data_IF_412349333873
#
_entry.id   IF_412349333873
#
_cell.length_a   1.000
_cell.length_b   1.000
_cell.length_c   1.000
_cell.angle_alpha   90.00
_cell.angle_beta   90.00
_cell.angle_gamma   90.00
#
_symmetry.space_group_name_H-M   'P 1'
#
loop_
_entity.id
_entity.type
_entity.pdbx_description
1 polymer ?
#
# COMPACT_ATOMS: atom_id res chain seq x y z
N UNK A 1 -24.23 -15.20 8.80
CA UNK A 1 -23.06 -14.46 8.33
C UNK A 1 -23.26 -13.58 7.33
N UNK A 2 -22.96 -12.08 7.75
CA UNK A 2 -22.48 -10.71 6.63
C UNK A 2 -21.44 -10.81 6.17
N UNK A 3 -21.17 -10.48 4.53
CA UNK A 3 -20.46 -10.14 4.16
C UNK A 3 -19.48 -9.02 4.58
N UNK A 4 -18.28 -8.84 4.52
CA UNK A 4 -17.46 -7.38 4.66
C UNK A 4 -17.88 -6.61 3.71
N UNK A 5 -18.45 -5.15 4.03
CA UNK A 5 -18.49 -4.24 3.08
C UNK A 5 -18.41 -2.84 3.62
N UNK A 6 -17.90 -2.03 3.03
CA UNK A 6 -17.34 -0.40 3.40
C UNK A 6 -18.09 0.53 3.53
N UNK A 7 -18.26 1.08 4.37
CA UNK A 7 -18.83 2.50 4.72
C UNK A 7 -18.32 3.66 5.55
N UNK A 8 -18.23 4.22 4.99
CA UNK A 8 -18.10 5.63 5.45
C UNK A 8 -19.18 6.63 6.90
N UNK A 9 -18.18 6.94 7.61
CA UNK A 9 -18.86 7.43 9.21
C UNK A 9 -18.68 9.33 9.02
N UNK A 10 -19.43 10.03 9.22
CA UNK A 10 -19.23 11.23 9.66
C UNK A 10 -20.12 11.58 10.78
N UNK A 11 -19.58 12.82 11.34
CA UNK A 11 -20.17 13.26 12.53
C UNK A 11 -20.85 14.01 12.45
N UNK A 12 -22.66 14.10 12.23
CA UNK A 12 -23.97 14.83 11.66
C UNK A 12 -23.67 16.29 12.45
N UNK A 13 -23.08 16.58 13.16
CA UNK A 13 -23.27 17.74 14.06
C UNK A 13 -22.15 18.38 14.30
N UNK A 14 -22.21 19.81 13.59
CA UNK A 14 -20.69 20.28 13.56
C UNK A 14 -20.24 20.78 15.07
N UNK A 15 -21.20 21.09 15.57
CA UNK A 15 -20.37 20.94 17.28
C UNK A 15 -19.26 20.19 17.71
N UNK A 16 -19.59 18.92 17.53
CA UNK A 16 -18.62 17.63 17.59
C UNK A 16 -17.83 17.84 16.91
N UNK A 17 -16.30 17.51 17.78
CA UNK A 17 -15.05 17.58 16.93
C UNK A 17 -14.53 16.48 16.70
N UNK A 18 -14.90 15.20 17.69
CA UNK A 18 -14.07 14.21 17.14
C UNK A 18 -15.32 13.03 17.84
N UNK A 19 -15.20 12.03 17.03
CA UNK A 19 -15.77 10.72 17.55
C UNK A 19 -15.95 10.19 18.50
N UNK A 20 -15.50 10.06 19.61
CA UNK A 20 -15.37 9.65 20.72
C UNK A 20 -16.26 10.06 21.34
N UNK A 21 -16.85 11.35 20.90
CA UNK A 21 -17.65 12.34 22.25
C UNK A 21 -18.81 13.07 21.13
N UNK A 22 -19.13 12.14 20.07
CA UNK A 22 -19.98 12.12 19.23
C UNK A 22 -21.66 11.55 19.57
N UNK A 23 -22.71 12.32 19.39
CA UNK A 23 -24.16 12.43 19.78
C UNK A 23 -24.84 11.30 18.80
N UNK A 24 -24.30 11.97 17.54
CA UNK A 24 -25.08 11.66 16.12
C UNK A 24 -23.89 11.18 15.24
N UNK A 25 -24.09 10.04 14.90
CA UNK A 25 -22.94 9.61 13.49
C UNK A 25 -24.09 9.18 12.45
N UNK A 26 -23.42 9.81 10.86
CA UNK A 26 -24.15 9.34 9.47
C UNK A 26 -23.75 8.20 9.53
N UNK A 27 -23.67 7.31 9.07
CA UNK A 27 -23.04 6.00 8.16
C UNK A 27 -23.77 6.11 6.47
N UNK A 28 -23.36 5.89 5.47
CA UNK A 28 -23.30 5.53 4.20
C UNK A 28 -22.68 4.30 3.59
N UNK A 29 -23.33 3.41 3.26
CA UNK A 29 -21.79 2.57 2.10
C UNK A 29 -21.55 3.02 1.09
N UNK A 30 -20.21 3.05 1.28
CA UNK A 30 -19.15 3.51 -0.34
C UNK A 30 -19.29 3.22 -1.71
N UNK A 31 -20.16 1.66 -1.31
CA UNK A 31 -20.71 1.19 -2.76
C UNK A 31 -22.30 0.03 -2.19
N UNK A 32 -22.98 -0.22 -3.13
CA UNK A 32 -23.67 -1.42 -3.05
C UNK A 32 -23.57 -1.72 -2.32
N UNK A 33 -24.54 -2.48 -1.40
CA UNK A 33 -24.01 -3.97 -0.66
C UNK A 33 -23.70 -4.77 -1.78
N UNK A 34 -23.07 -5.65 -1.33
CA UNK A 34 -22.71 -6.76 -2.21
C UNK A 34 -22.59 -7.92 -1.96
N UNK A 35 -22.84 -9.28 -1.86
CA UNK A 35 -22.07 -10.72 -1.69
C UNK A 35 -20.53 -10.97 -1.68
N UNK A 36 -19.38 -9.88 -2.74
CA UNK A 36 -18.20 -9.75 -2.44
C UNK A 36 -17.80 -9.77 -1.12
N UNK A 37 -17.03 -9.93 -0.41
CA UNK A 37 -16.47 -9.11 0.14
C UNK A 37 -15.30 -7.87 0.35
N UNK A 38 -15.31 -6.88 0.78
CA UNK A 38 -14.93 -5.65 0.53
C UNK A 38 -13.70 -5.17 1.95
N UNK A 39 -12.73 -4.89 1.94
CA UNK A 39 -11.81 -4.57 3.39
C UNK A 39 -10.44 -3.85 3.22
N UNK A 40 -9.94 -3.70 3.93
CA UNK A 40 -8.45 -2.85 4.20
C UNK A 40 -8.61 -1.52 3.30
N UNK A 41 -9.35 -0.67 3.64
CA UNK A 41 -10.45 0.58 2.67
C UNK A 41 -8.84 1.36 3.36
N UNK A 42 -8.70 2.21 2.56
CA UNK A 42 -7.50 3.42 2.10
C UNK A 42 -7.74 4.01 1.30
N UNK A 43 -7.83 5.61 1.80
CA UNK A 43 -7.60 6.77 0.77
C UNK A 43 -7.03 6.98 0.40
N UNK A 44 -7.14 7.64 -0.80
CA UNK A 44 -5.86 8.07 -1.53
C UNK A 44 -5.41 9.20 -1.41
N UNK A 45 -3.96 9.84 -1.65
CA UNK A 45 -3.45 11.18 -0.39
C UNK A 45 -4.51 12.23 -0.85
N UNK A 46 -5.39 12.51 -1.83
CA UNK A 46 -5.89 13.87 -2.46
C UNK A 46 -7.27 13.83 -2.06
N UNK A 47 -7.59 12.55 -1.04
CA UNK A 47 -9.07 12.19 -0.57
C UNK A 47 -10.33 11.95 -1.61
N UNK A 48 -10.09 11.53 -2.95
CA UNK A 48 -11.02 11.58 -3.85
C UNK A 48 -10.99 10.63 -4.24
N UNK A 49 -9.89 9.15 -4.35
CA UNK A 49 -10.62 7.71 -4.36
C UNK A 49 -9.92 6.79 -3.05
N UNK A 50 -10.78 5.39 -3.05
CA UNK A 50 -10.54 4.84 -1.77
C UNK A 50 -9.97 3.42 -2.47
N UNK A 51 -9.25 2.91 -2.10
CA UNK A 51 -8.75 1.38 -2.73
C UNK A 51 -8.89 0.81 -1.46
N UNK A 52 -9.12 -0.27 -2.25
CA UNK A 52 -9.80 -2.00 -1.47
C UNK A 52 -9.40 -3.13 -1.38
N UNK A 53 -9.67 -3.98 -1.16
CA UNK A 53 -9.46 -5.41 -1.09
C UNK A 53 -10.78 -5.98 -1.87
N UNK A 54 -11.15 -6.49 -2.97
CA UNK A 54 -12.39 -7.38 -3.00
C UNK A 54 -11.76 -8.90 -3.05
N UNK A 55 -12.64 -9.85 -2.27
CA UNK A 55 -12.79 -10.80 -2.47
C UNK A 55 -11.42 -11.86 -1.84
N UNK A 56 -10.54 -10.84 -1.46
CA UNK A 56 -8.59 -11.39 -0.91
C UNK A 56 -8.05 -11.46 -1.59
N UNK A 57 -8.09 -11.12 -2.81
CA UNK A 57 -7.19 -11.37 -4.01
C UNK A 57 -7.24 -10.04 -5.09
N UNK A 58 -8.04 -9.35 -5.42
CA UNK A 58 -8.04 -8.30 -6.28
C UNK A 58 -7.82 -6.73 -5.47
N UNK A 59 -7.19 -5.70 -6.21
CA UNK A 59 -7.24 -4.71 -5.35
C UNK A 59 -8.24 -4.01 -6.40
N UNK A 60 -8.93 -2.99 -5.87
CA UNK A 60 -10.06 -2.38 -6.35
C UNK A 60 -9.68 -0.51 -5.67
N UNK A 61 -10.22 0.32 -6.95
CA UNK A 61 -10.34 1.43 -6.32
C UNK A 61 -11.62 1.94 -6.96
N UNK A 62 -12.47 2.84 -5.99
CA UNK A 62 -13.68 3.57 -6.57
C UNK A 62 -13.30 5.16 -6.22
N UNK A 63 -13.48 6.15 -7.56
CA UNK A 63 -13.59 6.90 -7.40
C UNK A 63 -15.44 7.64 -6.40
N UNK A 64 -15.42 8.11 -5.09
CA UNK A 64 -16.01 8.41 -4.14
C UNK A 64 -17.24 9.77 -4.77
N UNK A 65 -16.55 10.30 -5.69
CA UNK A 65 -17.90 11.25 -6.54
C UNK A 65 -18.97 10.36 -7.35
N UNK A 66 -18.20 9.87 -8.22
CA UNK A 66 -18.76 8.95 -9.48
C UNK A 66 -19.12 7.44 -9.14
N UNK A 67 -18.89 6.86 -8.01
CA UNK A 67 -19.21 5.96 -7.45
C UNK A 67 -18.30 4.62 -8.71
N UNK A 68 -17.74 5.07 -9.91
CA UNK A 68 -16.76 3.99 -10.43
C UNK A 68 -15.67 3.49 -10.39
N UNK A 69 -15.88 2.12 -10.30
CA UNK A 69 -14.89 1.31 -9.25
C UNK A 69 -14.17 0.84 -10.60
N UNK A 70 -12.80 0.59 -10.29
CA UNK A 70 -11.91 -0.21 -11.47
C UNK A 70 -11.10 -1.09 -10.78
N UNK A 71 -10.23 -2.08 -11.45
CA UNK A 71 -9.63 -2.98 -10.69
C UNK A 71 -7.86 -2.69 -11.37
N UNK A 72 -7.04 -2.64 -10.28
CA UNK A 72 -6.27 -2.26 -10.15
C UNK A 72 -5.14 -3.47 -10.32
N UNK A 73 -5.34 -4.68 -9.32
CA UNK A 73 -4.28 -5.79 -9.67
C UNK A 73 -5.77 -7.05 -9.71
N UNK A 74 -5.68 -8.27 -10.16
CA UNK A 74 -6.12 -9.10 -10.69
C UNK A 74 -5.87 -10.40 -9.09
N UNK A 75 -6.88 -11.45 -9.68
CA UNK A 75 -6.28 -12.37 -8.40
C UNK A 75 -5.00 -13.27 -8.53
N UNK A 76 -4.68 -13.15 -9.52
CA UNK A 76 -3.28 -13.91 -10.18
C UNK A 76 -2.19 -14.06 -9.50
N UNK A 77 -2.27 -12.57 -8.66
CA UNK A 77 -1.08 -12.31 -7.93
C UNK A 77 -1.20 -12.61 -6.32
N UNK A 78 -2.10 -12.86 -5.90
CA UNK A 78 -2.99 -13.06 -4.77
C UNK A 78 -3.37 -14.45 -4.45
N UNK A 79 -3.10 -14.97 -2.82
CA UNK A 79 -3.72 -16.20 -2.52
C UNK A 79 -5.38 -16.45 -1.79
N UNK A 80 -6.21 -16.61 -1.88
CA UNK A 80 -7.23 -17.05 -1.56
C UNK A 80 -7.47 -16.92 0.04
N UNK A 81 -6.39 -17.96 0.61
CA UNK A 81 -6.87 -18.35 1.98
C UNK A 81 -5.66 -17.37 3.05
N UNK A 82 -5.93 -16.15 3.24
CA UNK A 82 -5.81 -14.98 3.92
C UNK A 82 -6.66 -14.07 4.72
N UNK A 83 -6.24 -13.05 4.78
CA UNK A 83 -7.13 -12.01 5.31
C UNK A 83 -7.03 -11.24 4.37
N UNK A 84 -6.12 -11.50 2.97
CA UNK A 84 -5.74 -10.39 2.05
C UNK A 84 -4.15 -10.13 1.97
N UNK A 85 -3.96 -9.17 1.54
CA UNK A 85 -2.43 -8.42 1.39
C UNK A 85 -2.47 -7.03 1.83
N UNK A 86 -1.05 -6.94 1.76
CA UNK A 86 -0.53 -5.32 2.36
C UNK A 86 -0.60 -4.65 1.34
N UNK A 87 -1.11 -3.26 0.83
CA UNK A 87 -0.77 -2.25 0.14
C UNK A 87 -0.75 -0.70 0.36
N UNK A 88 -0.24 -0.12 -0.16
CA UNK A 88 0.08 1.76 -0.18
C UNK A 88 -0.11 2.15 -0.99
N UNK A 89 -0.59 3.09 -1.36
CA UNK A 89 -0.57 4.50 -1.78
C UNK A 89 0.60 5.48 -2.27
N UNK A 90 1.72 5.60 -3.53
CA UNK A 90 2.60 6.32 -3.19
C UNK A 90 1.88 7.69 -2.97
N UNK A 91 2.91 8.69 -2.56
CA UNK A 91 2.49 9.77 -2.16
C UNK A 91 2.14 10.69 -3.23
N UNK A 92 2.22 10.18 -4.41
CA UNK A 92 1.63 11.31 -5.33
C UNK A 92 0.55 11.11 -6.06
N UNK A 93 -0.24 10.11 -5.58
CA UNK A 93 -1.36 9.04 -5.71
C UNK A 93 -1.57 7.95 -7.11
N UNK A 94 -0.19 8.05 -7.43
CA UNK A 94 -0.67 7.47 -8.62
C UNK A 94 0.01 5.81 -9.11
N UNK A 95 0.61 5.14 -7.95
CA UNK A 95 1.12 4.01 -7.81
C UNK A 95 1.03 3.20 -6.75
N UNK A 96 0.45 1.94 -6.51
CA UNK A 96 0.50 0.95 -5.38
C UNK A 96 1.87 0.59 -5.19
N UNK A 97 2.14 0.33 -3.88
CA UNK A 97 3.21 -0.72 -3.61
C UNK A 97 2.39 -1.70 -2.75
N UNK A 98 2.58 -3.14 -3.04
CA UNK A 98 1.95 -4.12 -2.64
C UNK A 98 2.37 -5.28 -2.61
N UNK A 99 2.47 -6.36 -1.46
CA UNK A 99 2.79 -7.89 -1.60
C UNK A 99 1.80 -8.47 -2.61
N UNK A 100 2.47 -9.24 -3.37
CA UNK A 100 2.17 -10.08 -4.45
C UNK A 100 2.25 -11.33 -4.18
N UNK A 101 2.37 -12.63 -4.30
CA UNK A 101 2.75 -13.65 -4.60
C UNK A 101 3.56 -14.24 -5.79
N UNK A 102 4.59 -13.69 -6.16
CA UNK A 102 4.76 -14.31 -7.50
C UNK A 102 5.64 -15.58 -7.90
N UNK A 103 5.78 -15.76 -9.18
CA UNK A 103 6.34 -16.61 -9.67
C UNK A 103 6.68 -17.92 -8.55
N UNK A 104 4.92 -18.32 -8.57
CA UNK A 104 4.18 -19.14 -8.52
C UNK A 104 5.18 -19.62 -6.78
N UNK A 105 5.60 -18.82 -6.01
CA UNK A 105 6.60 -19.24 -4.77
C UNK A 105 6.02 -19.23 -3.22
N UNK A 106 5.10 -20.02 -3.37
CA UNK A 106 4.19 -19.73 -2.26
C UNK A 106 4.69 -20.65 -1.34
N UNK A 107 4.65 -20.36 -0.12
CA UNK A 107 3.87 -18.95 0.74
C UNK A 107 4.28 -17.27 0.41
N UNK A 108 6.26 -17.82 -0.04
CA UNK A 108 6.57 -16.42 0.05
C UNK A 108 6.06 -14.86 -0.79
N UNK A 109 5.96 -14.68 -0.56
CA UNK A 109 5.45 -13.04 -1.04
C UNK A 109 6.74 -11.89 -1.27
N UNK A 110 6.34 -11.00 -2.74
CA UNK A 110 7.22 -10.06 -3.27
C UNK A 110 6.71 -8.74 -2.99
N UNK A 111 7.38 -7.90 -3.32
CA UNK A 111 7.17 -6.49 -3.38
C UNK A 111 6.89 -6.06 -4.62
N UNK A 112 5.89 -5.88 -5.09
CA UNK A 112 5.86 -5.10 -6.42
C UNK A 112 5.01 -3.88 -6.36
N UNK A 113 5.14 -2.98 -7.56
CA UNK A 113 4.42 -1.73 -7.99
C UNK A 113 3.61 -2.00 -8.87
N UNK A 114 2.46 -1.36 -8.76
CA UNK A 114 1.25 -1.37 -10.39
C UNK A 114 0.87 0.43 -10.11
N UNK A 115 0.34 0.67 -11.40
CA UNK A 115 -0.17 2.00 -11.72
C UNK A 115 -1.19 2.24 -11.00
N UNK A 116 -1.96 3.42 -10.41
CA UNK A 116 -2.91 3.38 -9.36
C UNK A 116 -4.27 3.92 -10.46
N UNK A 117 -3.94 3.76 -12.08
CA UNK A 117 -5.26 4.12 -12.94
C UNK A 117 -5.75 2.71 -13.20
N UNK A 118 -5.00 1.61 -13.07
CA UNK A 118 -5.27 -0.20 -13.41
C UNK A 118 -5.09 -0.46 -14.84
N UNK A 119 -4.16 0.17 -15.49
CA UNK A 119 -3.72 0.22 -17.16
C UNK A 119 -2.44 -0.61 -17.30
N UNK A 120 -1.76 -0.22 -15.82
CA UNK A 120 -0.21 -1.07 -16.11
C UNK A 120 -0.15 -2.07 -15.47
N UNK A 121 1.20 -2.95 -15.81
CA UNK A 121 1.32 -4.25 -15.69
C UNK A 121 1.87 -4.61 -13.98
N UNK A 122 1.20 -5.55 -13.58
CA UNK A 122 2.18 -5.28 -11.78
C UNK A 122 3.78 -5.96 -12.16
N UNK A 123 4.56 -5.22 -11.29
CA UNK A 123 6.10 -5.02 -11.84
C UNK A 123 6.55 -5.91 -10.37
N UNK A 124 7.16 -6.92 -10.21
CA UNK A 124 7.51 -7.75 -9.29
C UNK A 124 9.12 -6.61 -8.99
N UNK A 125 8.88 -6.18 -7.90
CA UNK A 125 10.95 -5.42 -7.24
C UNK A 125 11.41 -6.32 -6.56
N UNK A 126 10.95 -7.00 -5.41
CA UNK A 126 11.54 -8.18 -4.94
C UNK A 126 12.37 -9.24 -5.52
N UNK A 127 11.49 -10.14 -6.45
CA UNK A 127 11.28 -11.35 -6.89
C UNK A 127 12.42 -12.45 -6.07
N UNK A 128 12.07 -12.16 -4.81
CA UNK A 128 13.06 -13.06 -3.90
C UNK A 128 12.34 -14.21 -3.67
N UNK A 129 12.69 -15.38 -2.92
CA UNK A 129 12.07 -16.56 -2.49
C UNK A 129 12.34 -16.27 -0.93
N UNK A 130 12.23 -15.38 -0.47
CA UNK A 130 11.69 -14.68 1.31
C UNK A 130 10.79 -14.06 1.33
N UNK A 131 10.08 -14.00 2.67
CA UNK A 131 9.30 -13.38 2.60
C UNK A 131 9.37 -11.63 3.22
N UNK A 132 9.00 -11.30 1.85
CA UNK A 132 8.96 -9.72 1.41
C UNK A 132 7.45 -9.04 1.79
N UNK A 133 7.64 -8.12 2.85
CA UNK A 133 6.13 -7.65 3.24
C UNK A 133 6.33 -6.21 4.17
N UNK A 134 4.83 -5.76 4.03
CA UNK A 134 4.94 -4.66 4.75
C UNK A 134 5.48 -3.21 3.68
N UNK A 135 4.85 -3.27 2.20
CA UNK A 135 5.90 -1.96 1.90
C UNK A 135 5.61 -0.95 2.44
N UNK A 136 6.01 -0.11 2.37
CA UNK A 136 6.02 1.55 2.77
C UNK A 136 6.93 2.42 1.87
N UNK A 137 6.10 3.78 1.36
CA UNK A 137 6.62 4.72 0.12
C UNK A 137 7.21 5.66 1.67
N UNK A 138 9.05 5.55 1.00
CA UNK A 138 9.57 6.93 1.61
C UNK A 138 10.08 7.84 0.54
N UNK A 139 11.05 9.15 0.68
CA UNK A 139 11.62 9.94 0.81
C UNK A 139 10.72 10.62 -0.57
N UNK A 140 9.73 11.14 0.12
CA UNK A 140 8.59 11.74 -1.10
C UNK A 140 8.26 10.59 -2.62
N UNK A 141 7.71 8.88 -2.16
CA UNK A 141 7.90 8.19 -3.56
C UNK A 141 8.98 7.81 -4.15
N UNK A 142 10.11 8.27 -4.05
CA UNK A 142 11.47 7.84 -4.21
C UNK A 142 12.27 6.71 -4.03
N UNK A 143 11.39 5.88 -2.85
CA UNK A 143 12.06 4.73 -2.31
C UNK A 143 11.15 4.11 -1.72
N UNK A 144 10.85 2.51 -1.25
CA UNK A 144 10.19 1.61 -0.75
C UNK A 144 10.83 0.68 0.09
N UNK A 145 10.58 1.22 1.77
CA UNK A 145 10.98 0.10 2.88
C UNK A 145 10.02 -0.69 2.58
N UNK A 146 10.43 -2.00 3.16
CA UNK A 146 9.82 -3.14 3.17
C UNK A 146 10.44 -4.48 4.43
N UNK A 147 9.82 -5.12 4.94
CA UNK A 147 10.74 -5.96 5.72
C UNK A 147 10.82 -7.41 5.13
N UNK A 148 12.12 -7.76 5.46
CA UNK A 148 11.95 -9.37 4.59
C UNK A 148 13.00 -10.57 5.65
N UNK A 149 12.51 -11.17 5.15
CA UNK A 149 13.60 -12.54 5.69
C UNK A 149 14.92 -13.03 5.54
N UNK A 150 15.19 -12.32 4.24
CA UNK A 150 16.59 -12.70 3.84
C UNK A 150 17.33 -13.12 4.31
N UNK A 151 18.20 -11.76 5.43
CA UNK A 151 19.18 -12.38 6.23
C UNK A 151 18.87 -12.27 7.46
N UNK A 152 17.87 -13.05 7.89
CA UNK A 152 17.70 -12.72 9.20
C UNK A 152 18.15 -14.31 9.97
N UNK A 153 18.27 -14.43 10.89
CA UNK A 153 18.21 -15.96 11.41
C UNK A 153 17.34 -16.70 11.57
N UNK A 154 16.96 -17.79 10.82
CA UNK A 154 15.73 -18.78 10.48
C UNK A 154 15.68 -19.41 11.86
N UNK A 155 14.00 -19.70 11.84
CA UNK A 155 13.68 -20.43 13.45
C UNK A 155 13.37 -21.99 13.03
N UNK A 156 13.52 -23.14 13.72
CA UNK A 156 13.21 -24.03 13.44
C UNK A 156 12.06 -24.55 12.93
N UNK A 157 12.12 -25.26 11.37
CA UNK A 157 10.53 -25.46 10.88
C UNK A 157 10.25 -24.28 9.61
N UNK A 158 10.74 -23.93 9.76
CA UNK A 158 10.65 -22.14 8.18
C UNK A 158 9.61 -21.67 8.39
N UNK A 159 9.35 -21.80 10.14
CA UNK A 159 8.04 -20.64 10.31
C UNK A 159 8.97 -19.29 11.49
N UNK A 160 8.94 -18.33 11.26
CA UNK A 160 8.86 -17.13 12.28
C UNK A 160 10.39 -16.77 11.92
N UNK A 161 11.11 -15.91 10.67
CA UNK A 161 12.41 -15.65 10.87
C UNK A 161 12.40 -14.28 11.47
N UNK A 162 13.57 -13.96 12.10
CA UNK A 162 13.84 -12.47 11.82
C UNK A 162 14.16 -11.58 10.60
N UNK A 163 13.16 -10.46 10.92
CA UNK A 163 12.79 -9.72 9.88
C UNK A 163 13.99 -8.83 9.86
N UNK A 164 14.73 -8.06 8.52
CA UNK A 164 15.32 -6.96 8.49
C UNK A 164 14.16 -5.99 7.63
N UNK A 165 15.04 -4.85 7.57
CA UNK A 165 14.25 -3.87 6.89
C UNK A 165 15.44 -3.23 5.80
N UNK A 166 14.77 -3.78 4.63
CA UNK A 166 15.16 -3.51 3.57
C UNK A 166 14.36 -1.93 2.62
N UNK A 167 15.20 -1.47 2.00
CA UNK A 167 14.76 -0.44 0.53
C UNK A 167 15.29 -0.58 -0.35
N UNK A 168 14.25 -0.26 -1.09
CA UNK A 168 14.58 -0.38 -2.44
C UNK A 168 14.20 1.12 -3.31
N UNK A 169 14.90 1.53 -4.08
CA UNK A 169 14.91 2.81 -4.75
C UNK A 169 14.64 2.67 -5.76
N UNK A 170 13.92 3.75 -5.84
CA UNK A 170 12.92 3.91 -7.49
C UNK A 170 13.72 4.59 -8.97
N UNK A 171 14.71 4.78 -8.09
CA UNK A 171 15.95 5.86 -9.33
C UNK A 171 17.13 6.04 -8.58
N UNK A 172 18.15 6.32 -9.46
CA UNK A 172 19.36 6.02 -9.37
C UNK A 172 20.11 7.32 -8.25
N UNK A 173 19.29 8.94 -8.66
CA UNK A 173 19.19 9.81 -8.10
C UNK A 173 19.07 9.93 -6.41
N UNK A 174 17.94 9.39 -5.91
CA UNK A 174 17.24 8.99 -5.19
C UNK A 174 18.26 8.28 -4.17
N UNK A 175 18.70 6.85 -4.63
CA UNK A 175 20.18 5.98 -4.04
C UNK A 175 21.40 7.25 -3.71
N UNK A 176 21.73 7.46 -4.79
CA UNK A 176 22.68 8.26 -4.51
C UNK A 176 22.72 9.71 -3.77
N UNK A 177 21.73 10.54 -3.59
CA UNK A 177 21.65 11.26 -2.13
C UNK A 177 21.40 10.60 -0.93
N UNK A 178 21.07 9.32 -0.84
CA UNK A 178 20.63 8.75 0.43
C UNK A 178 22.00 8.55 0.70
N UNK A 179 23.09 8.18 0.12
CA UNK A 179 24.37 7.63 0.59
C UNK A 179 25.33 8.68 0.85
N UNK A 180 24.79 10.50 0.27
CA UNK A 180 26.18 11.38 1.02
C UNK A 180 26.11 11.15 2.81
N UNK A 181 27.48 11.44 2.98
CA UNK A 181 27.53 11.71 4.61
C UNK A 181 26.62 13.56 4.62
N UNK A 182 27.04 13.81 5.89
CA UNK A 182 25.83 14.80 6.49
C UNK A 182 26.44 15.83 5.62
N UNK A 183 27.26 16.57 5.58
CA UNK A 183 28.23 17.91 5.20
C UNK A 183 27.60 17.62 3.53
N UNK A 184 28.28 16.73 2.90
CA UNK A 184 27.75 16.67 1.39
C UNK A 184 26.15 16.96 1.22
N UNK A 185 25.38 16.29 1.95
CA UNK A 185 23.83 16.62 1.84
C UNK A 185 23.57 17.85 2.07
N UNK A 186 23.78 18.52 3.15
CA UNK A 186 23.97 20.00 3.33
C UNK A 186 24.26 20.85 1.97
N UNK A 187 25.90 20.51 1.84
CA UNK A 187 25.92 21.43 0.74
C UNK A 187 24.89 21.46 -0.60
N UNK A 188 24.43 19.75 -0.76
CA UNK A 188 23.20 19.80 -1.73
C UNK A 188 22.22 20.31 -1.66
N UNK A 189 21.77 20.69 -0.77
CA UNK A 189 20.33 21.14 0.04
C UNK A 189 20.55 22.55 -0.11
N UNK A 190 22.14 23.26 0.01
CA UNK A 190 22.14 24.58 -0.10
C UNK A 190 22.21 25.16 -1.83
N UNK A 191 22.41 24.50 -2.54
CA UNK A 191 22.63 23.92 -3.72
C UNK A 191 21.02 24.43 -4.35
N UNK A 192 20.12 23.32 -4.21
CA UNK A 192 19.04 23.01 -4.50
C UNK A 192 18.19 24.43 -4.27
N UNK A 193 18.30 24.80 -3.13
CA UNK A 193 17.77 26.42 -2.80
C UNK A 193 18.39 27.18 -3.18
N UNK A 194 19.56 27.75 -4.17
CA UNK A 194 20.03 28.37 -4.97
C UNK A 194 19.23 28.16 -6.62
N UNK A 195 19.16 27.13 -6.78
CA UNK A 195 18.33 27.14 -8.46
C UNK A 195 16.99 27.35 -8.00
N UNK A 196 16.03 27.28 -7.15
CA UNK A 196 14.87 27.38 -6.58
C UNK A 196 14.71 28.51 -6.30
#
# INVERSE_FOLDING_TARGET
GGNWNIYTAKIAREEEVNFPNATLIEEEAVLPVSTKERFAPQFSPDGKELAFIEDRTKLMVVDLKTKKVRQVADDKYQYRTGDGFTYTWSPDGKWFAMEIIGNRHDPYSDIAIVSADGKGEVVNLTNSGYFDSNPRWVLDGNAILFSSERYGMRNHASWGSLQDVMIVFMNQDAYDKFRLNKEDYELLKEEEKRIA
#
